data_IF_124160405806
#
_entry.id   IF_124160405806
#
_cell.length_a   1.000
_cell.length_b   1.000
_cell.length_c   1.000
_cell.angle_alpha   90.00
_cell.angle_beta   90.00
_cell.angle_gamma   90.00
#
_symmetry.space_group_name_H-M   'P 1'
#
loop_
_entity.id
_entity.type
_entity.pdbx_description
1 polymer ?
#
# COMPACT_ATOMS: atom_id res chain seq x y z
N UNK A 1 2.42 6.27 -28.79
CA UNK A 1 1.80 6.13 -27.63
C UNK A 1 2.09 6.22 -26.52
N UNK A 2 0.97 6.55 -25.31
CA UNK A 2 1.15 6.45 -23.95
C UNK A 2 1.85 5.52 -22.68
N UNK A 3 2.33 5.36 -22.38
CA UNK A 3 2.24 4.08 -21.40
C UNK A 3 0.94 3.72 -21.09
N UNK A 4 0.37 4.13 -20.71
CA UNK A 4 -1.33 3.48 -20.33
C UNK A 4 -1.77 2.95 -21.78
N UNK A 5 -1.50 3.87 -22.90
CA UNK A 5 -2.10 3.24 -24.21
C UNK A 5 -1.57 1.87 -24.39
N UNK A 6 -0.68 1.75 -24.40
CA UNK A 6 0.18 0.46 -24.57
C UNK A 6 -0.34 -0.88 -24.10
N UNK A 7 -0.25 -0.63 -22.66
CA UNK A 7 -0.48 -1.61 -21.64
C UNK A 7 -2.26 -1.81 -21.20
N UNK A 8 -3.11 -0.71 -21.64
CA UNK A 8 -4.01 -0.86 -21.04
C UNK A 8 -5.34 -0.81 -22.89
N UNK A 9 -4.85 -0.13 -23.52
CA UNK A 9 -6.17 0.38 -24.17
C UNK A 9 -5.74 2.04 -24.59
N UNK A 10 -6.29 2.78 -25.77
CA UNK A 10 -6.73 3.94 -26.07
C UNK A 10 -7.68 4.52 -25.15
N UNK A 11 -7.18 6.01 -24.44
CA UNK A 11 -8.20 6.37 -23.75
C UNK A 11 -8.78 7.79 -24.28
N UNK A 12 -10.04 7.93 -24.50
CA UNK A 12 -11.43 7.45 -23.73
C UNK A 12 -11.69 6.21 -24.47
N UNK A 13 -11.40 5.73 -25.36
CA UNK A 13 -11.95 4.68 -26.77
C UNK A 13 -12.20 3.52 -25.86
N UNK A 14 -10.99 3.03 -25.24
CA UNK A 14 -10.93 1.70 -24.41
C UNK A 14 -11.54 1.71 -22.98
N UNK A 15 -12.44 2.88 -22.76
CA UNK A 15 -12.02 3.43 -21.30
C UNK A 15 -12.90 1.73 -20.17
N UNK A 16 -13.56 1.28 -20.96
CA UNK A 16 -14.14 0.20 -20.12
C UNK A 16 -12.94 -0.94 -19.65
N UNK A 17 -12.03 -0.81 -20.54
CA UNK A 17 -10.72 -1.80 -19.96
C UNK A 17 -9.82 -1.12 -18.85
N UNK A 18 -9.78 0.15 -18.89
CA UNK A 18 -9.33 1.08 -17.48
C UNK A 18 -10.75 0.64 -16.55
N UNK A 19 -11.50 0.79 -16.77
CA UNK A 19 -12.34 0.29 -15.20
C UNK A 19 -12.50 -1.26 -14.77
N UNK A 20 -12.49 -1.82 -15.85
CA UNK A 20 -11.93 -3.53 -15.24
C UNK A 20 -10.85 -3.51 -14.80
N UNK A 21 -9.74 -3.03 -14.99
CA UNK A 21 -8.38 -2.96 -14.76
C UNK A 21 -7.79 -2.77 -13.26
N UNK A 22 -8.60 -1.23 -13.02
CA UNK A 22 -8.67 -0.22 -12.06
C UNK A 22 -8.64 -1.64 -10.87
N UNK A 23 -7.93 -1.39 -10.08
CA UNK A 23 -8.43 -1.67 -8.42
C UNK A 23 -9.20 -0.81 -7.99
N UNK A 24 -9.20 0.56 -7.73
CA UNK A 24 -10.34 1.40 -7.40
C UNK A 24 -11.26 0.90 -7.69
N UNK A 25 -11.70 0.20 -8.78
CA UNK A 25 -13.12 -0.21 -9.33
C UNK A 25 -13.73 -1.27 -8.64
N UNK A 26 -12.87 -1.92 -7.85
CA UNK A 26 -13.07 -3.29 -7.36
C UNK A 26 -12.52 -3.39 -5.97
N UNK A 27 -13.12 -2.18 -4.94
CA UNK A 27 -12.51 -1.92 -3.34
C UNK A 27 -13.53 -3.45 -2.89
N UNK A 28 -14.73 -3.46 -3.26
CA UNK A 28 -15.81 -4.27 -2.92
C UNK A 28 -14.74 -6.20 -2.51
N UNK A 29 -13.92 -6.40 -3.56
CA UNK A 29 -13.40 -7.77 -3.60
C UNK A 29 -11.96 -7.07 -3.06
N UNK A 30 -11.22 -6.23 -2.10
CA UNK A 30 -10.35 -6.39 -1.39
C UNK A 30 -10.62 -6.74 0.07
N UNK A 31 -9.47 -8.10 0.08
CA UNK A 31 -10.09 -8.69 1.42
C UNK A 31 -8.21 -9.26 1.78
N UNK A 32 -7.37 -8.94 1.23
CA UNK A 32 -6.49 -8.95 2.02
C UNK A 32 -5.79 -7.99 2.68
N UNK A 33 -4.87 -8.24 3.84
CA UNK A 33 -4.09 -6.86 4.30
C UNK A 33 -2.70 -6.30 3.19
N UNK A 34 -2.73 -5.39 3.29
CA UNK A 34 -1.93 -4.16 2.62
C UNK A 34 -1.17 -3.38 3.58
N UNK A 35 0.06 -3.55 2.95
CA UNK A 35 1.37 -2.05 4.03
C UNK A 35 0.87 -1.15 3.05
N UNK A 36 1.57 -0.03 2.78
CA UNK A 36 1.49 0.72 1.61
C UNK A 36 2.86 1.77 2.20
N UNK A 37 3.79 1.92 1.70
CA UNK A 37 5.00 2.95 1.46
C UNK A 37 4.82 3.49 0.19
N UNK A 38 5.37 5.09 0.35
CA UNK A 38 4.79 6.05 -0.64
C UNK A 38 5.47 7.20 -0.74
N UNK A 39 6.34 7.90 -1.43
CA UNK A 39 7.12 9.28 -1.34
C UNK A 39 5.92 10.05 -1.35
N UNK A 40 5.91 11.31 -0.79
CA UNK A 40 5.07 12.26 -0.87
C UNK A 40 4.96 12.92 -2.10
N UNK A 41 6.55 13.46 -2.92
CA UNK A 41 6.85 13.82 -3.53
C UNK A 41 6.84 12.87 -5.66
N UNK A 42 6.51 11.84 -5.51
CA UNK A 42 6.05 11.12 -6.28
C UNK A 42 5.61 11.99 -7.62
N UNK A 43 6.31 12.45 -8.50
CA UNK A 43 5.68 12.46 -9.57
C UNK A 43 5.66 11.74 -10.25
N UNK A 44 5.08 10.69 -10.79
CA UNK A 44 4.80 9.30 -11.44
C UNK A 44 3.61 8.47 -11.06
N UNK A 45 3.53 8.31 -9.72
CA UNK A 45 1.86 7.59 -9.25
C UNK A 45 2.27 8.60 -7.80
N UNK A 46 0.71 9.27 -8.06
CA UNK A 46 -0.19 10.34 -7.62
C UNK A 46 -0.37 9.41 -5.91
N UNK A 47 -0.05 9.88 -4.68
CA UNK A 47 0.12 9.45 -3.24
C UNK A 47 -1.06 9.16 -3.21
N UNK A 48 -2.55 9.84 -3.76
CA UNK A 48 -3.78 10.02 -3.74
C UNK A 48 -4.64 8.29 -4.14
N UNK A 49 -3.37 7.52 -4.63
CA UNK A 49 -4.12 6.43 -5.24
C UNK A 49 -3.28 5.28 -4.11
N UNK A 50 -2.63 5.73 -3.40
CA UNK A 50 -2.47 4.97 -1.57
C UNK A 50 -3.54 5.55 -1.01
N UNK A 51 -3.60 6.21 -0.68
CA UNK A 51 -4.39 6.84 -0.09
C UNK A 51 -5.92 6.18 0.10
N UNK A 52 -6.49 6.01 -1.25
CA UNK A 52 -7.62 5.80 -1.56
C UNK A 52 -7.95 4.14 -1.29
N UNK A 53 -6.86 3.60 -1.76
CA UNK A 53 -6.89 2.16 -1.39
C UNK A 53 -6.96 1.84 0.32
N UNK A 54 -5.93 2.66 1.24
CA UNK A 54 -5.90 1.94 2.62
C UNK A 54 -6.67 2.55 3.22
N UNK A 55 -7.99 3.72 2.83
CA UNK A 55 -9.44 4.28 3.61
C UNK A 55 -9.89 3.21 2.91
N UNK A 56 -10.39 2.54 1.53
CA UNK A 56 -11.34 1.59 1.51
C UNK A 56 -10.84 0.12 2.27
N UNK A 57 -9.91 -0.14 2.57
CA UNK A 57 -9.80 -1.07 3.18
C UNK A 57 -9.22 -0.71 4.91
N UNK A 58 -9.39 0.26 5.50
CA UNK A 58 -9.27 0.52 6.51
C UNK A 58 -10.82 0.71 7.14
N UNK A 59 -11.90 1.10 6.22
CA UNK A 59 -12.68 1.19 6.72
C UNK A 59 -13.64 -0.42 6.87
N UNK A 60 -13.16 -1.43 5.84
CA UNK A 60 -13.64 -2.23 5.81
C UNK A 60 -13.04 -3.41 7.00
N UNK A 61 -12.19 -2.76 8.17
CA UNK A 61 -12.06 -3.15 8.90
C UNK A 61 -10.95 -3.78 8.67
N UNK A 62 -10.12 -4.37 7.63
CA UNK A 62 -8.77 -5.34 7.03
C UNK A 62 -7.60 -4.58 7.41
N UNK A 63 -6.93 -5.48 8.16
CA UNK A 63 -5.52 -4.59 8.69
C UNK A 63 -4.46 -4.16 7.58
N UNK A 64 -3.99 -2.83 8.00
CA UNK A 64 -3.25 -2.19 6.56
C UNK A 64 -2.71 -1.06 7.27
N UNK A 65 -1.55 -0.80 6.41
CA UNK A 65 -0.67 0.52 7.25
C UNK A 65 -0.58 1.51 5.53
N UNK A 66 -0.30 2.73 6.01
CA UNK A 66 -0.06 3.81 5.12
C UNK A 66 1.28 4.29 5.65
N UNK A 67 2.37 4.52 5.10
CA UNK A 67 3.80 4.93 5.62
C UNK A 67 4.18 6.15 4.16
N UNK A 68 3.93 7.19 4.63
CA UNK A 68 4.08 8.55 3.76
C UNK A 68 5.56 9.21 4.14
N UNK A 69 6.53 9.32 3.41
CA UNK A 69 7.70 9.78 3.27
C UNK A 69 8.04 11.19 2.84
N UNK A 70 8.20 12.42 3.46
CA UNK A 70 7.91 13.53 3.04
C UNK A 70 9.64 13.82 2.07
N UNK A 71 9.43 14.15 0.85
CA UNK A 71 10.94 14.55 0.23
C UNK A 71 11.50 13.18 -0.30
N UNK A 72 10.39 12.27 -0.32
CA UNK A 72 10.72 11.08 -1.11
C UNK A 72 10.01 11.36 -2.44
N UNK A 73 10.29 10.75 -3.65
CA UNK A 73 9.54 10.75 -4.62
C UNK A 73 9.23 9.14 -5.41
N UNK A 74 9.23 8.85 -6.61
CA UNK A 74 8.88 7.44 -6.88
C UNK A 74 10.46 6.66 -6.74
N UNK A 75 10.16 5.77 -5.79
CA UNK A 75 11.56 5.31 -5.16
C UNK A 75 12.15 5.90 -4.30
N UNK A 76 12.89 4.84 -3.14
CA UNK A 76 13.14 5.87 -2.00
C UNK A 76 14.96 6.09 -2.19
N UNK A 77 15.31 7.09 -2.03
CA UNK A 77 16.41 7.44 -2.17
C UNK A 77 17.03 7.64 -0.72
N UNK A 78 16.86 7.95 0.33
CA UNK A 78 17.07 7.99 1.88
C UNK A 78 17.07 7.16 2.16
N UNK A 79 18.46 6.43 2.98
CA UNK A 79 18.72 5.85 3.89
C UNK A 79 17.41 5.59 4.66
N UNK A 80 16.70 6.14 5.57
CA UNK A 80 15.75 6.41 6.39
C UNK A 80 14.45 5.79 5.71
N UNK A 81 14.14 5.94 4.50
CA UNK A 81 12.54 5.90 4.27
C UNK A 81 13.03 3.79 3.74
N UNK A 82 14.13 3.98 3.21
CA UNK A 82 14.64 2.71 2.65
C UNK A 82 14.77 1.41 4.08
N UNK A 83 15.50 1.76 5.11
CA UNK A 83 15.39 1.31 6.88
C UNK A 83 13.48 1.14 7.42
N UNK A 84 13.36 1.93 7.20
CA UNK A 84 11.99 1.82 7.94
C UNK A 84 10.86 1.45 6.67
N UNK A 85 11.00 1.46 5.33
CA UNK A 85 9.93 0.35 4.86
C UNK A 85 10.97 -1.07 4.69
N UNK A 86 11.93 -1.45 4.91
CA UNK A 86 12.08 -2.42 4.89
C UNK A 86 11.80 -3.36 6.74
N UNK A 87 12.32 -2.74 7.89
CA UNK A 87 12.17 -3.17 8.84
C UNK A 87 10.08 -3.22 9.07
N UNK A 88 9.52 -2.14 8.65
CA UNK A 88 8.20 -2.19 8.16
C UNK A 88 7.44 -3.32 7.55
N UNK A 89 8.12 -4.01 6.30
CA UNK A 89 7.67 -4.67 5.55
C UNK A 89 7.33 -6.22 6.86
N UNK A 90 9.14 -6.10 6.85
CA UNK A 90 9.43 -7.80 8.11
C UNK A 90 8.20 -7.66 9.36
N UNK A 91 7.87 -6.18 9.65
CA UNK A 91 7.00 -6.37 11.06
C UNK A 91 5.57 -6.95 10.40
N UNK A 92 4.85 -6.28 9.40
CA UNK A 92 3.49 -6.17 8.49
C UNK A 92 3.68 -7.75 8.53
N UNK A 93 4.67 -8.53 7.56
CA UNK A 93 4.46 -9.42 7.24
C UNK A 93 4.15 -10.52 8.48
N UNK A 94 5.25 -10.17 9.70
CA UNK A 94 5.29 -11.00 10.62
C UNK A 94 4.02 -11.35 11.41
N UNK A 95 3.46 -10.32 11.22
CA UNK A 95 1.99 -9.95 12.43
C UNK A 95 1.17 -10.30 11.92
N UNK A 96 1.13 -10.28 10.07
CA UNK A 96 0.18 -11.15 9.14
C UNK A 96 -0.06 -12.70 9.63
N UNK A 97 1.45 -13.08 9.70
CA UNK A 97 1.60 -14.59 9.63
C UNK A 97 1.04 -15.22 11.55
N UNK A 98 1.10 -14.10 12.32
CA UNK A 98 0.86 -14.49 13.35
C UNK A 98 2.52 -15.33 14.10
N UNK A 99 3.77 -14.49 13.34
CA UNK A 99 5.01 -14.65 13.88
C UNK A 99 5.22 -13.64 14.99
N UNK A 100 6.05 -13.76 15.77
CA UNK A 100 6.65 -12.32 16.38
C UNK A 100 7.85 -12.30 15.94
N UNK A 101 7.57 -10.87 15.59
CA UNK A 101 8.64 -10.37 15.28
C UNK A 101 9.79 -9.95 15.91
N UNK A 102 11.24 -10.05 14.87
CA UNK A 102 12.67 -9.92 16.05
C UNK A 102 12.73 -8.50 15.88
N UNK A 103 12.71 -8.03 15.20
CA UNK A 103 12.49 -6.07 15.42
C UNK A 103 11.35 -5.21 15.41
N UNK A 104 11.51 -4.42 16.35
CA UNK A 104 10.59 -3.61 15.98
C UNK A 104 10.18 -2.79 14.61
N UNK A 105 9.11 -2.15 14.78
CA UNK A 105 8.91 -1.01 13.53
C UNK A 105 8.31 0.54 13.53
N UNK A 106 8.22 1.49 12.92
CA UNK A 106 7.44 2.57 12.91
C UNK A 106 6.35 2.45 12.29
N UNK A 107 5.92 1.79 11.63
CA UNK A 107 4.46 1.58 11.09
C UNK A 107 3.67 1.15 11.96
N UNK A 108 2.48 2.11 11.59
CA UNK A 108 0.97 1.77 12.17
C UNK A 108 0.17 0.77 11.44
N UNK A 109 -0.32 -0.01 11.92
CA UNK A 109 -1.26 -1.17 11.58
C UNK A 109 -2.43 -1.04 11.59
N UNK A 110 -3.80 -0.41 10.91
CA UNK A 110 -4.69 -0.23 11.39
C UNK A 110 -5.50 -2.16 11.38
N UNK A 111 -6.53 -1.52 12.30
CA UNK A 111 -7.64 -3.08 12.33
C UNK A 111 -6.88 -4.36 12.59
N UNK A 112 -5.81 -3.78 13.28
CA UNK A 112 -4.73 -5.32 13.53
C UNK A 112 -5.67 -5.62 14.65
N UNK A 113 -5.79 -7.63 15.00
CA UNK A 113 -6.74 -8.14 15.34
C UNK A 113 -5.28 -8.47 16.97
N UNK A 114 -6.26 -8.45 17.90
CA UNK A 114 -5.36 -9.04 19.99
C UNK A 114 -4.47 -9.99 19.57
N UNK A 115 -4.93 -10.68 18.81
CA UNK A 115 -4.44 -12.30 18.66
C UNK A 115 -3.00 -12.05 18.03
N UNK A 116 -3.09 -10.93 16.77
CA UNK A 116 -2.34 -10.57 15.83
C UNK A 116 -0.89 -9.91 16.76
N UNK A 117 -1.51 -9.22 17.78
CA UNK A 117 -0.86 -8.43 19.03
C UNK A 117 0.54 -9.24 19.46
N UNK A 118 0.17 -9.97 20.43
CA UNK A 118 0.27 -11.07 21.04
C UNK A 118 1.25 -12.18 20.83
N UNK A 119 1.44 -12.32 19.63
CA UNK A 119 2.37 -13.52 19.09
C UNK A 119 3.28 -13.40 20.14
N UNK A 120 2.72 -15.21 20.85
CA UNK A 120 3.75 -15.48 21.86
C UNK A 120 5.50 -15.90 21.35
#
# INVERSE_FOLDING_TARGET
LGYNEQLIGKFPEEKALYEQRSPLSHLDQLSTPVAFFHGEDDPVVPLTQSMQLYEALKMKGIPTSLTVFPGEAHGFKGSFANEVTMSGFYYFFCRMLGIKPSVESQIQIENLSKSQEKSR
#
